data_IF_181127717672
#
_entry.id   IF_181127717672
#
_cell.length_a   1.000
_cell.length_b   1.000
_cell.length_c   1.000
_cell.angle_alpha   90.00
_cell.angle_beta   90.00
_cell.angle_gamma   90.00
#
_symmetry.space_group_name_H-M   'P 1'
#
loop_
_entity.id
_entity.type
_entity.pdbx_description
1 polymer ?
#
# COMPACT_ATOMS: atom_id res chain seq x y z
N UNK A 1 42.65 31.41 17.27
CA UNK A 1 40.95 31.03 17.88
C UNK A 1 40.81 30.21 16.55
N UNK A 2 40.29 28.64 16.41
CA UNK A 2 39.35 28.56 15.02
C UNK A 2 37.99 28.76 15.17
N UNK A 3 37.33 29.32 14.19
CA UNK A 3 36.05 30.28 13.96
C UNK A 3 35.41 29.02 14.44
N UNK A 4 33.78 29.02 14.66
CA UNK A 4 33.11 28.08 14.92
C UNK A 4 32.03 27.88 13.42
N UNK A 5 32.48 27.69 12.35
CA UNK A 5 31.76 27.27 11.76
C UNK A 5 30.61 25.89 11.52
N UNK A 6 29.60 25.97 12.46
CA UNK A 6 28.97 24.87 12.36
C UNK A 6 28.68 24.11 11.37
N UNK A 7 29.02 22.92 11.30
CA UNK A 7 29.30 21.70 10.17
C UNK A 7 27.86 21.49 10.03
N UNK A 8 26.84 22.31 9.06
CA UNK A 8 25.70 21.80 8.31
C UNK A 8 26.00 20.61 7.38
N UNK A 9 25.93 19.44 7.86
CA UNK A 9 26.08 18.20 6.99
C UNK A 9 25.57 18.61 6.23
N UNK A 10 25.98 18.44 4.93
CA UNK A 10 25.92 18.91 3.74
C UNK A 10 24.42 17.94 2.94
N UNK A 11 24.55 16.09 3.77
CA UNK A 11 23.56 15.60 3.92
C UNK A 11 22.23 16.25 3.86
N UNK A 12 21.71 16.90 4.95
CA UNK A 12 20.47 17.51 5.17
C UNK A 12 20.01 18.31 4.48
N UNK A 13 20.99 19.43 3.63
CA UNK A 13 20.49 19.70 2.39
C UNK A 13 20.20 19.23 1.10
N UNK A 14 20.79 18.34 0.78
CA UNK A 14 20.15 17.27 -0.19
C UNK A 14 18.95 16.53 -0.02
N UNK A 15 18.89 16.34 1.94
CA UNK A 15 17.74 15.46 1.60
C UNK A 15 16.71 16.32 1.65
N UNK A 16 16.42 17.43 2.23
CA UNK A 16 15.14 18.55 2.10
C UNK A 16 15.24 19.10 1.12
N UNK A 17 16.42 19.22 -0.23
CA UNK A 17 15.61 19.69 -1.68
C UNK A 17 15.60 18.74 -2.11
N UNK A 18 15.84 16.68 -2.18
CA UNK A 18 15.15 16.20 -2.71
C UNK A 18 13.79 15.81 -2.44
N UNK A 19 13.67 15.88 -1.34
CA UNK A 19 11.93 15.67 -0.17
C UNK A 19 11.05 16.72 -1.14
N UNK A 20 11.50 18.20 -1.13
CA UNK A 20 10.83 19.05 -1.53
C UNK A 20 10.57 19.16 -3.30
N UNK A 21 11.36 18.36 -4.00
CA UNK A 21 11.24 18.60 -5.38
C UNK A 21 12.23 17.14 -5.83
N UNK A 22 11.18 15.99 -6.46
CA UNK A 22 11.92 14.81 -6.61
C UNK A 22 12.72 14.89 -8.06
N UNK A 23 11.99 15.97 -9.19
CA UNK A 23 13.10 16.55 -10.35
C UNK A 23 14.51 17.24 -9.58
N UNK A 24 14.36 18.22 -8.97
CA UNK A 24 15.45 18.70 -8.38
C UNK A 24 16.71 17.23 -7.75
N UNK A 25 15.96 16.61 -6.92
CA UNK A 25 16.48 15.31 -6.31
C UNK A 25 17.55 14.27 -7.50
N UNK A 26 16.47 13.94 -8.47
CA UNK A 26 16.91 13.54 -9.93
C UNK A 26 18.11 13.93 -10.66
N UNK A 27 18.20 15.69 -10.48
CA UNK A 27 19.25 16.35 -11.01
C UNK A 27 20.41 16.08 -10.22
N UNK A 28 20.45 16.00 -8.79
CA UNK A 28 21.29 16.12 -8.01
C UNK A 28 22.18 14.40 -7.93
N UNK A 29 21.07 13.35 -7.96
CA UNK A 29 21.36 12.35 -8.44
C UNK A 29 22.56 12.34 -9.84
N UNK A 30 22.82 13.02 -10.44
CA UNK A 30 23.87 13.14 -11.32
C UNK A 30 25.35 13.79 -11.04
N UNK A 31 25.31 14.52 -10.22
CA UNK A 31 26.53 15.31 -9.75
C UNK A 31 27.11 14.24 -8.80
N UNK A 32 27.26 13.26 -8.09
CA UNK A 32 28.16 12.61 -7.81
C UNK A 32 27.97 10.99 -7.20
N UNK A 33 28.26 10.22 -7.26
CA UNK A 33 27.80 8.73 -6.45
C UNK A 33 27.78 9.29 -5.29
N UNK A 34 28.58 9.66 -4.53
CA UNK A 34 27.84 10.19 -2.69
C UNK A 34 26.79 11.25 -2.52
N UNK A 35 26.30 11.99 -3.81
CA UNK A 35 24.97 12.75 -4.06
C UNK A 35 24.22 11.84 -4.27
N UNK A 36 24.22 10.49 -4.89
CA UNK A 36 23.37 9.59 -5.58
C UNK A 36 23.45 9.14 -4.61
N UNK A 37 24.00 8.22 -3.42
CA UNK A 37 23.83 7.72 -2.63
C UNK A 37 22.69 8.35 -1.53
N UNK A 38 23.05 9.65 -1.34
CA UNK A 38 22.14 10.14 -0.16
C UNK A 38 20.81 10.47 -0.56
N UNK A 39 20.33 10.95 -2.17
CA UNK A 39 19.12 10.99 -3.03
C UNK A 39 18.57 10.06 -3.41
N UNK A 40 19.09 8.42 -3.59
CA UNK A 40 18.39 7.73 -4.13
C UNK A 40 17.01 6.95 -3.07
N UNK A 41 17.94 6.95 -1.74
CA UNK A 41 17.31 6.62 -0.48
C UNK A 41 15.70 7.57 -0.51
N UNK A 42 15.55 8.77 -0.78
CA UNK A 42 14.40 9.73 -0.36
C UNK A 42 13.62 9.64 -1.99
N UNK A 43 14.33 9.12 -3.43
CA UNK A 43 13.76 9.23 -4.70
C UNK A 43 12.62 7.94 -4.64
N UNK A 44 13.57 7.06 -3.80
CA UNK A 44 12.85 5.19 -4.15
C UNK A 44 11.95 4.93 -3.46
N UNK A 45 12.16 5.79 -2.08
CA UNK A 45 11.72 5.39 -0.97
C UNK A 45 9.89 4.72 -1.01
N UNK A 46 9.13 5.69 -1.72
CA UNK A 46 8.02 5.90 -2.02
C UNK A 46 7.72 5.91 -3.62
N UNK A 47 6.98 4.52 -4.04
CA UNK A 47 7.07 4.09 -5.57
C UNK A 47 5.93 4.19 -5.91
N UNK A 48 4.45 4.47 -6.98
CA UNK A 48 3.95 4.64 -7.36
C UNK A 48 3.40 4.17 -9.16
N UNK A 49 3.01 3.42 -9.47
CA UNK A 49 3.08 2.81 -10.53
C UNK A 49 1.75 2.53 -11.02
N UNK A 50 0.95 3.33 -11.35
CA UNK A 50 -0.17 3.55 -11.78
C UNK A 50 -0.58 3.19 -13.26
N UNK A 51 0.04 3.13 -13.97
CA UNK A 51 0.03 2.61 -15.97
C UNK A 51 0.55 1.21 -15.96
N UNK A 52 0.49 0.34 -16.97
CA UNK A 52 1.19 -0.62 -17.45
C UNK A 52 2.81 -0.51 -18.30
N UNK A 53 2.72 1.01 -18.32
CA UNK A 53 3.87 1.47 -19.07
C UNK A 53 4.92 2.13 -18.01
N UNK A 54 4.38 2.98 -17.31
CA UNK A 54 4.98 3.07 -15.47
C UNK A 54 5.96 1.87 -15.06
N UNK A 55 4.99 0.48 -14.94
CA UNK A 55 5.23 -0.36 -14.17
C UNK A 55 6.41 -1.37 -15.03
N UNK A 56 6.37 -1.30 -16.27
CA UNK A 56 7.30 -2.00 -17.39
C UNK A 56 8.93 -1.44 -17.75
N UNK A 57 8.99 0.23 -17.23
CA UNK A 57 9.81 1.26 -17.21
C UNK A 57 10.52 0.99 -15.91
N UNK A 58 9.74 0.74 -14.95
CA UNK A 58 10.35 0.68 -13.36
C UNK A 58 10.72 -0.44 -13.29
N UNK A 59 10.33 -1.84 -13.48
CA UNK A 59 10.31 -3.06 -13.90
C UNK A 59 11.96 -3.12 -14.94
N UNK A 60 12.27 -2.56 -15.85
CA UNK A 60 13.32 -2.22 -16.92
C UNK A 60 14.52 -1.64 -16.00
N UNK A 61 13.80 -0.50 -15.13
CA UNK A 61 15.28 0.40 -14.48
C UNK A 61 15.95 -0.60 -13.23
N UNK A 62 14.99 -1.63 -12.52
CA UNK A 62 15.28 -2.18 -11.70
C UNK A 62 16.45 -3.55 -12.09
N UNK A 63 16.32 -4.19 -13.38
CA UNK A 63 16.51 -5.06 -14.02
C UNK A 63 18.17 -4.99 -14.35
N UNK A 64 18.24 -3.52 -15.20
CA UNK A 64 19.46 -3.22 -15.78
C UNK A 64 20.61 -3.04 -15.15
N UNK A 65 20.08 -3.01 -13.71
CA UNK A 65 21.61 -2.73 -13.08
C UNK A 65 22.21 -4.05 -12.62
N UNK A 66 22.15 -5.01 -13.54
CA UNK A 66 22.53 -6.51 -13.48
C UNK A 66 23.61 -7.00 -14.10
N UNK A 67 23.72 -5.70 -15.16
CA UNK A 67 24.78 -6.51 -16.28
C UNK A 67 26.11 -5.75 -16.45
N UNK A 68 27.09 -5.17 -15.36
CA UNK A 68 27.87 -4.40 -15.47
C UNK A 68 29.59 -5.52 -14.63
N UNK A 69 29.22 -6.62 -15.35
CA UNK A 69 30.05 -7.67 -15.47
C UNK A 69 32.05 -7.23 -15.85
N UNK A 70 32.73 -6.11 -14.74
CA UNK A 70 34.16 -6.61 -15.14
C UNK A 70 33.92 -5.29 -13.80
N UNK A 71 35.06 -5.73 -12.71
CA UNK A 71 35.62 -4.81 -11.43
C UNK A 71 34.73 -4.39 -10.60
N UNK A 72 35.11 -5.66 -9.56
CA UNK A 72 34.66 -5.07 -8.15
C UNK A 72 34.86 -3.54 -7.60
N UNK A 73 33.79 -2.47 -7.38
CA UNK A 73 33.81 -1.07 -7.02
C UNK A 73 32.88 -1.26 -6.32
N UNK A 74 32.56 -0.71 -4.77
CA UNK A 74 31.21 -0.38 -3.73
C UNK A 74 30.17 -0.36 -4.95
N UNK A 75 29.50 -1.97 -4.03
CA UNK A 75 27.70 -1.92 -3.65
C UNK A 75 26.87 -0.81 -4.65
N UNK A 76 26.70 -1.41 -5.93
CA UNK A 76 26.14 -1.11 -6.83
C UNK A 76 24.79 -0.76 -6.06
N UNK A 77 24.73 0.42 -6.34
CA UNK A 77 23.12 1.02 -5.58
C UNK A 77 21.77 0.59 -6.30
N UNK A 78 20.74 -0.05 -6.10
CA UNK A 78 19.99 -1.10 -6.66
C UNK A 78 18.91 -0.04 -6.65
N UNK A 79 18.36 0.76 -6.97
CA UNK A 79 17.00 1.57 -6.63
C UNK A 79 16.11 0.97 -5.89
N UNK A 80 15.59 -0.58 -5.96
CA UNK A 80 15.18 -1.68 -5.20
C UNK A 80 15.14 -1.83 -4.03
N UNK A 81 16.18 -2.25 -3.62
CA UNK A 81 17.16 -1.38 -2.29
C UNK A 81 16.47 -0.76 -1.29
N UNK A 82 15.90 0.31 -1.94
CA UNK A 82 14.87 1.25 -0.93
C UNK A 82 13.80 1.49 -1.25
N UNK A 83 12.95 1.01 -1.84
CA UNK A 83 11.87 0.89 -1.97
C UNK A 83 11.28 0.27 -0.70
N UNK A 84 10.48 1.11 -0.02
CA UNK A 84 9.80 0.68 1.25
C UNK A 84 8.32 0.67 1.27
N UNK A 85 7.39 2.07 0.37
CA UNK A 85 5.90 1.78 -0.11
C UNK A 85 6.31 1.84 -1.64
N UNK A 86 5.30 0.92 -1.74
CA UNK A 86 5.12 0.52 -2.86
C UNK A 86 3.77 0.44 -3.67
N UNK A 87 2.99 1.28 -4.32
CA UNK A 87 1.70 1.60 -5.05
C UNK A 87 1.80 0.84 -6.45
N UNK A 88 1.05 0.11 -7.45
CA UNK A 88 0.73 -0.82 -8.02
C UNK A 88 -0.41 -0.61 -8.49
N UNK A 89 -1.59 0.47 -9.47
CA UNK A 89 -2.42 0.49 -9.84
C UNK A 89 -3.28 1.47 -10.00
N UNK A 90 -4.24 1.84 -10.27
CA UNK A 90 -4.71 3.13 -10.49
C UNK A 90 -4.76 3.85 -9.55
N UNK A 91 -4.90 5.27 -9.57
CA UNK A 91 -4.38 6.50 -8.09
C UNK A 91 -5.92 7.62 -8.18
N UNK A 92 -7.06 7.43 -9.27
CA UNK A 92 -7.99 8.22 -9.20
C UNK A 92 -9.19 7.99 -9.95
N UNK A 93 -9.16 6.37 -10.42
CA UNK A 93 -10.02 5.60 -10.97
C UNK A 93 -9.94 4.22 -11.51
N UNK A 94 -10.85 3.77 -11.14
CA UNK A 94 -10.88 2.20 -11.81
C UNK A 94 -10.85 1.91 -13.31
N UNK A 95 -10.88 2.91 -13.91
CA UNK A 95 -10.82 3.26 -15.68
C UNK A 95 -9.59 4.11 -16.10
N UNK A 96 -8.78 4.30 -15.15
CA UNK A 96 -8.26 4.91 -15.04
C UNK A 96 -6.60 4.28 -15.78
N UNK A 97 -6.23 5.11 -16.87
CA UNK A 97 -5.44 4.00 -18.17
C UNK A 97 -5.58 3.00 -18.63
N UNK A 98 -4.69 1.93 -18.60
CA UNK A 98 -4.61 0.64 -19.04
C UNK A 98 -4.52 -0.04 -17.65
N UNK A 99 -4.95 0.12 -16.56
CA UNK A 99 -5.26 -1.39 -15.43
C UNK A 99 -6.55 -1.31 -14.85
N UNK A 100 -7.12 -0.89 -15.98
CA UNK A 100 -8.97 -2.09 -15.66
C UNK A 100 -8.52 -2.90 -15.38
N UNK A 101 -9.33 -3.83 -14.12
CA UNK A 101 -9.27 -5.29 -13.73
C UNK A 101 -9.65 -6.14 -15.03
N UNK A 102 -10.55 -5.81 -15.98
CA UNK A 102 -10.87 -6.54 -16.65
C UNK A 102 -9.73 -6.45 -17.88
N UNK A 103 -8.63 -5.72 -17.76
CA UNK A 103 -7.51 -5.23 -19.16
C UNK A 103 -6.83 -6.21 -19.09
N UNK A 104 -6.16 -6.82 -20.38
CA UNK A 104 -5.05 -8.01 -20.59
C UNK A 104 -3.72 -7.08 -20.44
N UNK A 105 -3.70 -5.98 -19.98
CA UNK A 105 -2.21 -4.58 -20.35
C UNK A 105 -1.71 -4.97 -18.92
N UNK A 106 -2.45 -5.71 -17.97
CA UNK A 106 -1.54 -6.23 -16.55
C UNK A 106 -0.57 -6.98 -16.97
N UNK A 107 0.97 -6.00 -16.78
CA UNK A 107 2.02 -6.65 -16.96
C UNK A 107 2.72 -7.37 -15.26
N UNK A 108 1.56 -8.79 -15.49
CA UNK A 108 1.40 -9.65 -13.68
C UNK A 108 3.49 -9.94 -13.89
N UNK A 109 3.72 -10.80 -14.78
CA UNK A 109 5.69 -10.98 -14.64
C UNK A 109 6.43 -9.97 -14.31
N UNK A 110 6.67 -8.53 -14.64
CA UNK A 110 6.92 -7.62 -14.48
C UNK A 110 6.30 -7.06 -12.67
N UNK A 111 5.55 -6.98 -12.63
CA UNK A 111 5.30 -7.20 -11.32
C UNK A 111 5.54 -8.07 -10.00
N UNK A 112 5.70 -9.13 -10.39
CA UNK A 112 6.12 -10.46 -9.69
C UNK A 112 8.32 -10.07 -9.73
N UNK A 113 8.43 -9.91 -10.99
CA UNK A 113 9.71 -9.45 -10.72
C UNK A 113 10.25 -7.87 -9.60
N UNK A 114 9.25 -6.91 -9.80
CA UNK A 114 9.14 -5.85 -9.05
C UNK A 114 9.82 -6.42 -7.63
N UNK A 115 8.30 -6.97 -7.13
CA UNK A 115 8.33 -7.85 -5.76
C UNK A 115 9.50 -8.43 -4.87
N UNK A 116 9.74 -9.59 -6.13
CA UNK A 116 11.09 -9.82 -5.56
C UNK A 116 11.98 -9.68 -5.51
N UNK A 117 12.78 -7.90 -5.92
CA UNK A 117 13.47 -7.46 -5.99
C UNK A 117 13.68 -6.38 -5.14
N UNK A 118 11.77 -5.97 -4.77
CA UNK A 118 11.88 -5.26 -3.47
C UNK A 118 11.91 -5.38 -2.09
N UNK A 119 13.13 -6.29 -1.39
CA UNK A 119 13.33 -6.91 -0.56
C UNK A 119 12.37 -5.60 0.93
N UNK A 120 13.27 -4.61 0.99
CA UNK A 120 13.60 -3.28 1.57
C UNK A 120 11.43 -3.16 2.04
N UNK A 121 10.90 -3.96 1.29
CA UNK A 121 9.41 -3.55 0.94
C UNK A 121 8.52 -3.33 2.81
N UNK A 122 7.50 -2.74 3.15
CA UNK A 122 7.09 -2.42 4.64
C UNK A 122 5.61 -2.37 4.10
N UNK A 123 5.47 -1.35 3.14
CA UNK A 123 3.70 -1.34 2.76
C UNK A 123 3.37 -1.31 1.09
N UNK A 124 2.64 -2.22 0.83
CA UNK A 124 2.17 -2.82 -0.60
C UNK A 124 0.81 -2.62 -1.07
N UNK A 125 0.59 -1.62 -2.33
CA UNK A 125 -0.73 -1.72 -2.25
C UNK A 125 -1.16 -2.14 -3.39
N UNK A 126 -1.59 -3.14 -4.03
CA UNK A 126 -2.05 -3.45 -5.40
C UNK A 126 -3.47 -3.15 -5.71
N UNK A 127 -3.72 -2.44 -6.40
CA UNK A 127 -4.77 -1.69 -6.77
C UNK A 127 -5.45 -2.59 -8.11
N UNK A 128 -7.16 -2.97 -8.31
CA UNK A 128 -7.31 -3.38 -9.67
C UNK A 128 -7.07 -3.99 -9.88
N UNK A 129 -6.32 -5.16 -9.75
CA UNK A 129 -5.79 -6.38 -9.87
C UNK A 129 -6.54 -7.14 -10.45
N UNK A 130 -7.16 -7.91 -11.67
CA UNK A 130 -8.07 -8.84 -11.88
C UNK A 130 -7.81 -10.19 -10.41
N UNK A 131 -9.50 -11.20 -10.14
CA UNK A 131 -9.01 -11.97 -9.45
C UNK A 131 -7.99 -12.85 -9.50
N UNK A 132 -8.35 -13.73 -10.99
CA UNK A 132 -7.29 -14.47 -11.45
C UNK A 132 -5.87 -14.53 -11.56
N UNK A 133 -5.43 -13.22 -11.50
CA UNK A 133 -4.14 -13.02 -10.93
C UNK A 133 -3.61 -12.71 -9.73
N UNK A 134 -4.45 -12.40 -8.81
CA UNK A 134 -3.82 -12.61 -7.39
C UNK A 134 -3.14 -13.66 -6.77
N UNK A 135 -3.31 -14.74 -6.84
CA UNK A 135 -2.72 -16.19 -6.52
C UNK A 135 -1.57 -15.69 -7.27
N UNK A 136 -1.30 -15.20 -7.98
CA UNK A 136 0.06 -15.86 -8.41
C UNK A 136 1.03 -14.42 -7.82
N UNK A 137 0.67 -13.04 -7.69
CA UNK A 137 1.25 -12.05 -7.23
C UNK A 137 1.48 -12.12 -5.74
N UNK A 138 0.52 -13.20 -4.93
CA UNK A 138 0.53 -13.46 -3.70
C UNK A 138 1.58 -13.67 -3.23
N UNK A 139 2.32 -14.89 -3.63
CA UNK A 139 3.17 -15.71 -3.93
C UNK A 139 4.51 -14.61 -3.79
N UNK A 140 4.69 -13.84 -4.72
CA UNK A 140 6.19 -12.90 -4.58
C UNK A 140 5.92 -11.66 -3.73
N UNK A 141 4.69 -11.54 -2.71
CA UNK A 141 4.91 -10.68 -1.67
C UNK A 141 5.72 -10.49 -0.91
N UNK A 142 7.05 -9.74 -0.78
CA UNK A 142 7.54 -9.76 0.35
C UNK A 142 7.51 -10.11 1.86
N UNK A 143 8.24 -11.03 2.58
CA UNK A 143 7.67 -11.34 3.75
C UNK A 143 8.32 -10.27 4.88
N UNK A 144 9.11 -8.90 4.69
CA UNK A 144 8.55 -8.20 5.18
C UNK A 144 7.82 -7.05 5.46
N UNK A 145 6.91 -6.97 4.44
CA UNK A 145 5.76 -6.44 4.33
C UNK A 145 4.99 -6.21 5.63
N UNK A 146 4.54 -5.50 5.86
CA UNK A 146 3.43 -4.82 7.29
C UNK A 146 2.58 -4.57 6.86
N UNK A 147 1.96 -3.59 5.87
CA UNK A 147 1.06 -2.96 5.65
C UNK A 147 0.70 -3.26 4.06
N UNK A 148 -0.42 -4.51 4.16
CA UNK A 148 -0.87 -4.95 2.68
C UNK A 148 -2.36 -4.47 2.39
N UNK A 149 -2.49 -3.45 1.31
CA UNK A 149 -3.82 -2.95 0.78
C UNK A 149 -4.04 -3.19 -0.22
N UNK A 150 -5.07 -4.35 -0.96
CA UNK A 150 -5.81 -4.76 -2.07
C UNK A 150 -6.81 -4.28 -2.08
N UNK A 151 -7.20 -4.18 -3.49
CA UNK A 151 -8.61 -4.27 -4.40
C UNK A 151 -8.85 -3.09 -5.03
N UNK A 152 -10.05 -2.96 -5.60
CA UNK A 152 -11.37 -3.32 -5.82
C UNK A 152 -10.94 -4.42 -6.64
N UNK A 153 -12.10 -5.54 -6.09
CA UNK A 153 -12.46 -6.60 -6.83
C UNK A 153 -11.28 -7.78 -6.58
N UNK A 154 -10.19 -8.28 -5.76
CA UNK A 154 -9.28 -8.97 -5.66
C UNK A 154 -9.96 -10.27 -5.45
N UNK A 155 -9.11 -11.47 -6.01
CA UNK A 155 -9.63 -12.72 -5.87
C UNK A 155 -9.36 -12.92 -4.13
N UNK A 156 -9.45 -14.46 -3.57
CA UNK A 156 -9.55 -14.85 -2.49
C UNK A 156 -8.21 -14.21 -2.04
N UNK A 157 -7.62 -13.78 -0.88
CA UNK A 157 -6.84 -13.59 0.27
C UNK A 157 -6.32 -14.72 1.25
N UNK A 158 -5.91 -15.48 0.63
CA UNK A 158 -5.97 -17.16 1.66
C UNK A 158 -4.23 -16.27 2.55
N UNK A 159 -4.97 -15.91 3.67
CA UNK A 159 -4.06 -15.29 4.57
C UNK A 159 -2.79 -16.64 4.74
N UNK A 160 -2.99 -17.85 5.16
CA UNK A 160 -2.09 -18.96 5.38
C UNK A 160 -0.76 -18.51 4.30
N UNK A 161 -1.24 -18.42 2.68
CA UNK A 161 -0.25 -18.79 1.70
C UNK A 161 0.50 -17.56 1.73
N UNK A 162 0.32 -16.43 2.14
CA UNK A 162 0.90 -15.14 1.99
C UNK A 162 2.01 -15.02 2.98
N UNK A 163 2.99 -14.89 2.35
CA UNK A 163 4.43 -14.60 2.47
C UNK A 163 4.55 -13.53 4.06
N UNK A 164 3.91 -12.27 3.66
CA UNK A 164 4.35 -11.77 4.72
C UNK A 164 3.17 -11.44 6.06
N UNK A 165 2.35 -12.60 6.00
CA UNK A 165 1.41 -12.84 6.95
C UNK A 165 2.09 -12.79 8.61
N UNK A 166 3.30 -13.51 8.77
CA UNK A 166 3.85 -13.26 9.89
C UNK A 166 4.22 -12.22 10.27
N UNK A 167 4.72 -10.90 9.37
CA UNK A 167 4.90 -9.48 9.44
C UNK A 167 3.66 -8.45 9.38
N UNK A 168 2.85 -9.06 8.78
CA UNK A 168 1.65 -7.93 8.66
C UNK A 168 0.79 -7.80 10.05
N UNK A 169 1.22 -6.30 9.77
CA UNK A 169 0.72 -5.66 10.90
C UNK A 169 -1.00 -5.07 10.45
N UNK A 170 -1.26 -4.43 9.35
CA UNK A 170 -2.14 -4.10 8.42
C UNK A 170 -2.44 -4.94 7.58
N UNK A 171 -3.63 -5.03 7.59
CA UNK A 171 -4.51 -5.62 6.33
C UNK A 171 -5.81 -4.58 5.47
N UNK A 172 -5.76 -3.69 4.45
CA UNK A 172 -6.98 -3.02 3.86
C UNK A 172 -7.54 -3.95 2.55
N UNK A 173 -8.60 -3.70 2.70
CA UNK A 173 -9.44 -4.62 1.57
C UNK A 173 -10.61 -3.27 0.97
N UNK A 174 -10.20 -2.78 -0.37
CA UNK A 174 -11.23 -1.75 -1.24
C UNK A 174 -12.25 -2.91 -1.56
N UNK A 175 -13.26 -2.39 -1.60
CA UNK A 175 -14.86 -3.14 -2.36
C UNK A 175 -14.50 -4.67 -3.01
N UNK A 176 -14.16 -5.44 -1.99
CA UNK A 176 -14.14 -6.55 -2.32
C UNK A 176 -15.06 -7.69 -1.11
N UNK A 177 -15.73 -8.81 -2.08
CA UNK A 177 -16.07 -9.44 -1.42
C UNK A 177 -15.21 -10.56 -0.22
N UNK A 178 -15.38 -10.69 0.99
CA UNK A 178 -14.43 -11.88 1.73
C UNK A 178 -15.32 -12.63 2.29
N UNK A 179 -15.16 -13.87 2.61
CA UNK A 179 -15.85 -14.72 2.97
C UNK A 179 -15.74 -14.85 4.71
N UNK A 180 -16.30 -15.06 5.30
CA UNK A 180 -16.16 -15.36 6.59
C UNK A 180 -14.87 -15.76 7.34
N UNK A 181 -14.77 -17.05 6.79
CA UNK A 181 -13.60 -17.86 7.09
C UNK A 181 -12.41 -17.13 6.64
N UNK A 182 -12.37 -16.68 5.42
CA UNK A 182 -11.07 -15.48 5.04
C UNK A 182 -10.73 -14.53 6.62
N UNK A 183 -11.68 -13.47 6.01
CA UNK A 183 -11.36 -12.34 7.21
C UNK A 183 -11.38 -12.94 8.51
N UNK A 184 -11.75 -14.42 9.27
CA UNK A 184 -11.37 -14.66 10.10
C UNK A 184 -9.92 -15.34 10.34
N UNK A 185 -9.50 -15.62 9.47
CA UNK A 185 -8.27 -16.18 9.56
C UNK A 185 -7.22 -15.17 9.53
N UNK A 186 -7.58 -13.44 9.20
CA UNK A 186 -6.91 -12.50 8.78
C UNK A 186 -6.45 -11.55 10.31
N UNK A 187 -8.14 -11.99 10.79
CA UNK A 187 -8.33 -11.44 12.27
C UNK A 187 -7.95 -11.84 13.33
N UNK A 188 -7.28 -13.48 13.08
CA UNK A 188 -6.81 -13.45 14.22
C UNK A 188 -5.39 -14.33 13.84
N UNK A 189 -5.11 -13.76 13.28
CA UNK A 189 -3.67 -13.94 13.09
C UNK A 189 -2.45 -13.02 14.11
N UNK A 190 -1.60 -13.87 15.00
CA UNK A 190 -1.22 -13.08 16.06
C UNK A 190 -0.81 -11.99 15.40
N UNK A 191 0.16 -11.61 14.37
CA UNK A 191 0.62 -10.48 13.68
C UNK A 191 -0.28 -9.07 13.64
N UNK A 192 -1.03 -9.22 13.47
CA UNK A 192 -2.18 -8.21 12.28
C UNK A 192 -2.74 -7.45 13.80
N UNK A 193 -3.09 -6.03 13.67
CA UNK A 193 -3.19 -5.54 14.73
C UNK A 193 -4.51 -4.32 14.21
N UNK A 194 -4.29 -3.92 12.49
CA UNK A 194 -4.95 -3.30 12.04
C UNK A 194 -5.85 -4.03 10.88
N UNK A 195 -7.08 -4.70 11.15
CA UNK A 195 -7.88 -4.72 9.51
C UNK A 195 -8.64 -3.25 8.94
N UNK A 196 -8.81 -3.21 7.66
CA UNK A 196 -9.50 -2.09 7.09
C UNK A 196 -10.34 -2.63 6.23
N UNK A 197 -11.78 -2.66 5.91
CA UNK A 197 -12.87 -2.78 4.82
C UNK A 197 -12.80 -1.08 4.34
N UNK A 198 -12.96 -0.83 3.58
CA UNK A 198 -13.43 0.20 2.93
C UNK A 198 -14.12 0.15 1.65
N UNK A 199 -15.25 0.44 2.16
CA UNK A 199 -16.18 0.31 1.04
C UNK A 199 -16.30 1.84 0.25
N UNK A 200 -16.29 1.72 -1.13
CA UNK A 200 -16.72 2.76 -1.68
C UNK A 200 -17.92 3.51 -1.73
N UNK A 201 -19.02 2.60 -1.31
CA UNK A 201 -20.18 2.78 -1.90
C UNK A 201 -21.49 1.98 -0.29
N UNK A 202 -22.61 2.34 0.34
CA UNK A 202 -22.85 1.91 1.40
C UNK A 202 -23.42 0.37 0.91
N UNK A 203 -23.05 -0.45 -0.34
CA UNK A 203 -24.00 -1.66 -0.89
C UNK A 203 -23.25 -2.63 0.20
N UNK A 204 -21.39 -2.70 -0.03
CA UNK A 204 -21.04 -3.31 1.07
C UNK A 204 -21.06 -3.86 2.59
N UNK A 205 -22.36 -3.43 3.16
CA UNK A 205 -22.07 -3.31 4.58
C UNK A 205 -22.76 -4.32 5.01
N UNK A 206 -23.22 -5.79 3.86
CA UNK A 206 -23.41 -7.05 4.37
C UNK A 206 -22.69 -7.55 5.25
N UNK A 207 -21.05 -6.89 5.26
CA UNK A 207 -20.04 -7.12 6.04
C UNK A 207 -20.11 -6.77 7.17
N UNK A 208 -21.12 -6.70 8.00
CA UNK A 208 -21.43 -6.14 9.05
C UNK A 208 -21.84 -7.90 10.11
N UNK A 209 -22.08 -8.50 9.04
CA UNK A 209 -22.33 -9.53 9.52
C UNK A 209 -21.94 -10.83 10.09
N UNK A 210 -20.41 -10.27 9.90
CA UNK A 210 -19.28 -11.31 9.85
C UNK A 210 -18.21 -10.70 10.73
N UNK A 211 -18.85 -9.82 11.91
CA UNK A 211 -18.10 -9.23 12.47
C UNK A 211 -17.90 -9.93 13.78
N UNK A 212 -18.79 -11.13 13.67
CA UNK A 212 -18.50 -12.23 15.07
C UNK A 212 -17.13 -13.18 14.85
N UNK A 213 -16.85 -12.94 13.53
CA UNK A 213 -15.02 -13.34 13.59
C UNK A 213 -14.02 -12.47 14.27
N UNK A 214 -14.07 -11.06 14.64
CA UNK A 214 -13.51 -11.03 16.11
C UNK A 214 -12.98 -11.30 17.22
N UNK A 215 -14.17 -12.11 17.44
CA UNK A 215 -14.25 -12.87 19.03
C UNK A 215 -12.86 -13.91 18.93
N UNK A 216 -12.00 -13.85 20.00
CA UNK A 216 -11.37 -14.63 20.37
C UNK A 216 -9.70 -13.84 19.21
N UNK A 217 -10.35 -12.90 18.93
CA UNK A 217 -8.69 -12.42 18.00
C UNK A 217 -8.22 -11.41 19.45
N UNK A 218 -6.81 -12.38 19.82
CA UNK A 218 -5.71 -11.94 20.90
C UNK A 218 -5.04 -10.71 20.60
N UNK A 219 -4.86 -10.78 18.96
CA UNK A 219 -3.27 -9.69 18.66
C UNK A 219 -4.21 -8.59 17.82
N UNK A 220 -5.75 -8.04 17.28
CA UNK A 220 -6.42 -7.53 16.89
C UNK A 220 -6.88 -6.21 17.89
N UNK A 221 -5.98 -4.91 17.36
CA UNK A 221 -6.28 -3.88 18.11
C UNK A 221 -7.88 -3.37 17.56
N UNK A 222 -8.08 -3.14 16.30
CA UNK A 222 -8.83 -2.79 15.53
C UNK A 222 -8.84 -3.02 14.31
N UNK A 223 -10.61 -3.60 13.89
CA UNK A 223 -11.42 -3.66 12.49
C UNK A 223 -12.05 -2.51 12.46
N UNK A 224 -11.99 -1.95 11.09
CA UNK A 224 -12.38 -0.80 10.60
C UNK A 224 -13.28 -0.82 9.82
N UNK A 225 -14.47 -0.52 9.74
CA UNK A 225 -15.45 -0.32 8.82
C UNK A 225 -15.57 1.00 8.15
N UNK A 226 -15.15 1.19 7.02
CA UNK A 226 -15.44 2.40 6.56
C UNK A 226 -16.03 2.40 5.33
N UNK A 227 -17.06 3.48 5.12
CA UNK A 227 -18.23 3.64 4.07
C UNK A 227 -18.24 4.80 3.78
N UNK A 228 -17.91 4.73 2.73
CA UNK A 228 -17.98 6.05 2.15
C UNK A 228 -19.66 6.32 1.12
N UNK A 229 -19.89 7.46 0.91
CA UNK A 229 -21.36 8.61 0.58
C UNK A 229 -21.07 9.70 -0.16
N UNK A 230 -22.11 10.13 -0.82
CA UNK A 230 -21.40 11.33 -1.06
C UNK A 230 -21.37 12.34 -0.43
N UNK A 231 -21.70 12.43 1.16
CA UNK A 231 -21.18 13.27 2.56
C UNK A 231 -21.07 12.45 3.28
N UNK A 232 -20.38 12.33 4.78
CA UNK A 232 -20.03 11.80 5.79
C UNK A 232 -21.24 11.96 6.55
N UNK A 233 -22.47 12.07 6.71
CA UNK A 233 -23.57 12.32 7.03
C UNK A 233 -24.32 11.09 6.58
N UNK A 234 -24.58 10.94 5.19
CA UNK A 234 -25.01 10.08 4.52
C UNK A 234 -24.28 8.56 4.53
N UNK A 235 -23.18 8.97 4.75
CA UNK A 235 -22.38 7.50 4.85
C UNK A 235 -22.42 7.39 6.36
N UNK A 236 -22.89 7.81 7.44
CA UNK A 236 -23.21 7.88 9.02
C UNK A 236 -24.85 7.24 8.65
N UNK A 237 -25.75 7.69 7.99
CA UNK A 237 -27.50 6.99 8.35
C UNK A 237 -27.23 6.01 7.32
N UNK A 238 -26.24 5.61 6.46
CA UNK A 238 -26.03 4.39 5.94
C UNK A 238 -25.54 3.10 7.16
N UNK A 239 -24.79 3.49 7.86
CA UNK A 239 -23.58 2.64 8.37
C UNK A 239 -24.56 2.24 10.11
N UNK A 240 -25.37 3.14 10.55
CA UNK A 240 -26.37 2.70 11.09
C UNK A 240 -27.56 1.97 10.94
N UNK A 241 -28.35 2.53 9.79
CA UNK A 241 -29.50 1.23 8.77
C UNK A 241 -28.71 0.14 8.84
N UNK A 242 -27.45 0.04 8.63
CA UNK A 242 -26.98 -1.35 8.34
C UNK A 242 -26.79 -2.01 9.78
N UNK A 243 -26.49 -1.38 10.95
CA UNK A 243 -26.26 -1.89 12.61
C UNK A 243 -27.51 -2.62 12.71
N UNK A 244 -28.53 -1.52 12.57
CA UNK A 244 -30.07 -1.73 12.84
C UNK A 244 -30.73 -2.93 11.93
N UNK A 245 -30.19 -3.14 10.77
CA UNK A 245 -30.66 -4.00 9.86
C UNK A 245 -30.05 -5.58 10.40
N UNK A 246 -28.98 -5.72 10.86
CA UNK A 246 -27.58 -6.59 11.27
C UNK A 246 -27.59 -6.94 12.82
N UNK A 247 -28.44 -6.29 13.74
CA UNK A 247 -28.63 -6.22 15.21
C UNK A 247 -27.35 -6.24 15.57
N UNK A 248 -25.97 -5.37 15.30
CA UNK A 248 -24.92 -5.37 15.28
C UNK A 248 -24.75 -4.57 16.41
N UNK A 249 -24.02 -4.76 17.68
CA UNK A 249 -23.82 -3.76 19.16
C UNK A 249 -22.49 -3.73 18.77
N UNK A 250 -22.40 -2.19 19.15
CA UNK A 250 -20.85 -1.76 18.89
C UNK A 250 -19.71 -2.36 20.13
N UNK A 251 -18.60 -2.70 19.10
CA UNK A 251 -17.60 -3.54 20.51
C UNK A 251 -16.55 -2.89 20.57
N UNK A 252 -15.67 -2.43 21.36
CA UNK A 252 -14.32 -1.87 21.15
C UNK A 252 -13.24 -2.20 20.03
N UNK A 253 -13.41 -3.36 20.04
CA UNK A 253 -12.13 -3.56 18.82
C UNK A 253 -12.83 -3.06 17.44
N UNK A 254 -14.28 -2.76 17.13
CA UNK A 254 -14.73 -2.37 15.71
C UNK A 254 -14.56 -0.53 15.46
N UNK A 255 -14.58 -0.21 14.53
CA UNK A 255 -14.88 1.25 14.54
C UNK A 255 -15.73 0.95 13.04
N UNK A 256 -16.67 2.01 13.16
CA UNK A 256 -17.11 2.81 11.66
C UNK A 256 -17.17 3.46 11.39
N UNK A 257 -17.00 3.83 10.48
CA UNK A 257 -15.87 4.92 9.72
C UNK A 257 -17.00 5.73 8.39
N UNK A 258 -17.70 6.57 9.01
CA UNK A 258 -18.35 7.73 7.87
C UNK A 258 -17.42 8.66 6.74
N UNK A 259 -17.35 8.33 5.51
CA UNK A 259 -16.61 9.20 4.48
C UNK A 259 -17.18 9.64 3.84
N UNK A 260 -17.20 10.65 3.12
CA UNK A 260 -17.34 11.07 1.87
C UNK A 260 -16.65 10.43 1.07
N UNK A 261 -16.68 10.16 -0.82
CA UNK A 261 -15.78 9.89 -0.97
C UNK A 261 -15.78 11.16 -2.69
N UNK A 262 -16.48 12.28 -2.02
CA UNK A 262 -16.04 13.47 -3.12
C UNK A 262 -14.78 13.98 -2.61
N UNK A 263 -13.62 13.95 -3.56
CA UNK A 263 -12.56 14.28 -3.42
C UNK A 263 -12.62 15.25 -4.53
N UNK A 264 -11.62 16.87 -3.89
CA UNK A 264 -12.18 17.98 -4.76
C UNK A 264 -13.17 17.88 -5.95
N UNK A 265 -13.89 17.83 -5.26
CA UNK A 265 -15.42 18.03 -6.09
C UNK A 265 -16.12 16.96 -6.42
N UNK A 266 -15.33 15.72 -7.12
CA UNK A 266 -15.66 14.73 -7.84
C UNK A 266 -15.84 13.61 -6.51
N UNK A 267 -16.68 12.36 -7.19
CA UNK A 267 -16.72 11.20 -6.36
C UNK A 267 -15.20 10.05 -7.11
N UNK A 268 -14.23 10.49 -5.98
CA UNK A 268 -13.43 9.25 -6.47
C UNK A 268 -12.55 9.08 -5.07
N UNK A 269 -13.24 7.76 -4.58
CA UNK A 269 -13.08 7.11 -3.25
C UNK A 269 -11.85 6.16 -3.44
N UNK A 270 -10.98 6.23 -4.70
CA UNK A 270 -9.97 5.35 -5.23
C UNK A 270 -8.84 6.75 -4.87
N UNK A 271 -8.77 7.68 -5.09
CA UNK A 271 -7.73 8.97 -4.54
C UNK A 271 -7.85 8.90 -3.46
N UNK A 272 -8.88 9.01 -2.69
CA UNK A 272 -8.98 9.17 -1.34
C UNK A 272 -8.30 8.04 -0.56
N UNK A 273 -8.28 6.75 -0.47
CA UNK A 273 -7.74 5.85 -0.64
C UNK A 273 -6.19 5.86 -0.92
N UNK A 274 -5.62 6.37 -1.69
CA UNK A 274 -4.56 6.48 -2.09
C UNK A 274 -3.83 7.45 -1.55
N UNK A 275 -4.55 8.65 -1.31
CA UNK A 275 -3.90 9.81 -0.49
C UNK A 275 -3.60 9.76 1.28
N UNK A 276 -4.77 8.70 1.73
CA UNK A 276 -4.29 7.66 2.79
C UNK A 276 -3.32 6.70 2.92
N UNK A 277 -2.98 6.41 1.77
CA UNK A 277 -1.83 5.26 1.32
C UNK A 277 -0.70 6.34 1.28
N UNK A 278 -0.63 7.13 0.81
CA UNK A 278 0.69 8.52 0.78
C UNK A 278 1.20 8.52 2.36
N UNK A 279 0.26 8.69 2.86
CA UNK A 279 -0.08 9.50 4.50
C UNK A 279 0.13 8.43 5.78
N UNK A 280 -0.09 7.53 4.92
CA UNK A 280 0.29 6.28 5.89
C UNK A 280 1.45 5.98 6.59
N UNK A 281 1.80 5.92 7.55
CA UNK A 281 2.94 6.05 8.65
C UNK A 281 4.12 4.97 8.49
N UNK A 282 5.47 4.98 8.56
CA UNK A 282 6.13 3.76 8.54
C UNK A 282 5.26 3.07 9.95
N UNK A 283 4.77 1.39 9.66
CA UNK A 283 4.71 1.06 10.69
C UNK A 283 6.26 0.81 11.51
N UNK A 284 6.73 1.12 12.75
CA UNK A 284 7.65 1.32 13.14
C UNK A 284 8.07 -0.24 13.43
N UNK A 285 8.93 -0.66 13.33
CA UNK A 285 9.60 -1.95 14.13
C UNK A 285 9.51 -1.66 15.82
N UNK A 286 8.92 -2.26 16.71
CA UNK A 286 8.93 -2.12 18.07
C UNK A 286 10.23 -3.54 17.75
N UNK A 287 11.67 -3.29 17.74
CA UNK A 287 12.40 -3.76 18.52
C UNK A 287 12.63 -4.78 19.79
#
# INVERSE_FOLDING_TARGET
MPSPWRSYKPTLVFEISAAADKSEGAKLCLVCRTAQYWVMHILYDTVVLSSSATIERFATSINGARSSTSGASLTELKPSAFVRKLWIGPTSSIDQVDLSYSSPAWPILRICAILALCQSLHTLAIMNVHQKSWPRLALDVPRGVRALWIGPVHGKADWRYLSCAPSAREFLTMDTYMTEDELRQIVRSPSIRRVRRFFSRPVGLGALQQLGCVEGAQGLEKLEIVCCSSSKEEAAMALEEACQTYRYEPTPHVALIPRSHMYKGRCDPLALLHDDWLDAPYVRCIL
#
